data_IF_303210585218
#
_entry.id   IF_303210585218
#
_cell.length_a   1.000
_cell.length_b   1.000
_cell.length_c   1.000
_cell.angle_alpha   90.00
_cell.angle_beta   90.00
_cell.angle_gamma   90.00
#
_symmetry.space_group_name_H-M   'P 1'
#
loop_
_entity.id
_entity.type
_entity.pdbx_description
1 polymer ?
#
# COMPACT_ATOMS: atom_id res chain seq x y z
N UNK A 1 -8.14 -14.13 -28.22
CA UNK A 1 -8.59 -14.12 -27.09
C UNK A 1 -8.67 -12.94 -26.67
N UNK A 2 -9.72 -12.59 -25.80
CA UNK A 2 -10.73 -11.39 -25.00
C UNK A 2 -9.31 -10.60 -24.09
N UNK A 3 -9.45 -10.23 -23.91
CA UNK A 3 -7.96 -9.75 -22.67
C UNK A 3 -9.25 -9.24 -21.84
N UNK A 4 -9.51 -10.36 -20.75
CA UNK A 4 -10.51 -9.58 -19.76
C UNK A 4 -9.59 -9.07 -18.72
N UNK A 5 -9.96 -7.92 -18.60
CA UNK A 5 -9.19 -6.91 -17.05
C UNK A 5 -8.82 -8.03 -16.21
N UNK A 6 -8.09 -7.11 -15.44
CA UNK A 6 -7.46 -7.91 -14.54
C UNK A 6 -7.87 -6.86 -13.07
N UNK A 7 -8.15 -7.62 -12.20
CA UNK A 7 -8.91 -6.77 -10.63
C UNK A 7 -7.74 -6.74 -9.30
N UNK A 8 -6.50 -6.21 -9.43
CA UNK A 8 -5.80 -5.58 -8.50
C UNK A 8 -6.31 -4.87 -6.88
N UNK A 9 -6.29 -5.95 -5.87
CA UNK A 9 -6.73 -5.39 -4.45
C UNK A 9 -5.19 -5.49 -3.90
N UNK A 10 -4.76 -3.81 -3.75
CA UNK A 10 -3.37 -3.69 -3.25
C UNK A 10 -3.68 -3.25 -1.92
N UNK A 11 -2.78 -3.66 -1.17
CA UNK A 11 -2.75 -3.19 0.44
C UNK A 11 -1.50 -2.35 0.84
N UNK A 12 -1.78 -1.57 1.61
CA UNK A 12 -0.34 -0.67 2.02
C UNK A 12 -0.39 -0.57 3.42
N UNK A 13 0.30 -1.25 4.86
CA UNK A 13 0.23 -0.92 5.99
C UNK A 13 1.99 -0.62 6.48
N UNK A 14 2.56 -0.38 5.64
CA UNK A 14 3.89 0.05 5.93
C UNK A 14 4.50 0.79 7.38
N UNK A 15 3.81 2.03 7.61
CA UNK A 15 3.81 2.24 9.30
C UNK A 15 3.12 2.68 9.78
N UNK A 16 1.76 3.87 9.49
CA UNK A 16 0.82 4.11 10.49
C UNK A 16 -0.25 4.17 10.19
N UNK A 17 -0.47 4.43 8.72
CA UNK A 17 -2.01 4.55 7.85
C UNK A 17 -1.93 2.81 7.36
N UNK A 18 -3.43 2.86 7.32
CA UNK A 18 -4.09 1.57 6.62
C UNK A 18 -4.81 2.02 5.76
N UNK A 19 -4.10 1.31 4.53
CA UNK A 19 -5.11 1.83 2.78
C UNK A 19 -4.91 0.38 2.29
N UNK A 20 -6.37 0.80 1.70
CA UNK A 20 -6.42 -0.38 0.39
C UNK A 20 -7.10 0.15 -1.60
N UNK A 21 -6.18 -0.20 -1.85
CA UNK A 21 -6.96 0.21 -3.77
C UNK A 21 -7.30 -0.68 -4.40
N UNK A 22 -8.47 -1.02 -5.13
CA UNK A 22 -8.97 -1.31 -5.68
C UNK A 22 -8.30 -0.90 -7.51
N UNK A 23 -7.82 -1.48 -8.25
CA UNK A 23 -7.03 -1.09 -9.80
C UNK A 23 -8.06 -2.11 -10.48
N UNK A 24 -7.92 -1.65 -11.80
CA UNK A 24 -8.87 -2.35 -12.86
C UNK A 24 -7.76 -2.18 -14.29
N UNK A 25 -6.73 -2.99 -14.00
CA UNK A 25 -5.23 -2.93 -14.95
C UNK A 25 -4.75 -1.64 -14.54
N UNK A 26 -4.74 -0.35 -15.29
CA UNK A 26 -3.73 0.54 -15.38
C UNK A 26 -4.53 1.68 -13.82
N UNK A 27 -5.82 1.49 -13.91
CA UNK A 27 -6.92 2.73 -13.71
C UNK A 27 -7.12 1.82 -12.10
N UNK A 28 -7.22 3.16 -11.34
CA UNK A 28 -7.65 3.28 -10.02
C UNK A 28 -9.12 2.99 -9.70
N UNK A 29 -10.04 2.07 -9.49
CA UNK A 29 -11.02 2.78 -9.01
C UNK A 29 -11.22 2.74 -8.09
N UNK A 30 -10.75 2.16 -6.75
CA UNK A 30 -10.64 2.97 -4.86
C UNK A 30 -9.39 3.34 -4.69
N UNK A 31 -9.76 3.81 -4.15
CA UNK A 31 -8.34 4.57 -2.84
C UNK A 31 -9.04 4.47 -1.71
N UNK A 32 -8.94 4.08 -0.75
CA UNK A 32 -8.89 4.00 1.10
C UNK A 32 -8.10 4.15 1.72
N UNK A 33 -7.97 5.17 3.01
CA UNK A 33 -7.18 5.20 3.70
C UNK A 33 -7.86 5.64 4.91
N UNK A 34 -7.18 4.61 6.07
CA UNK A 34 -7.79 5.06 7.74
C UNK A 34 -6.27 5.59 8.15
N UNK A 35 -6.48 6.79 8.29
CA UNK A 35 -5.10 7.94 9.27
C UNK A 35 -5.19 7.05 10.56
N UNK A 36 -4.08 7.43 11.49
CA UNK A 36 -4.22 7.19 12.58
C UNK A 36 -3.91 8.50 13.63
N UNK A 37 -4.83 9.06 13.95
CA UNK A 37 -4.48 10.30 14.47
C UNK A 37 -4.27 10.22 16.02
N UNK A 38 -3.36 9.04 16.62
CA UNK A 38 -3.48 8.93 17.49
C UNK A 38 -1.96 8.97 18.08
N UNK A 39 -0.96 9.13 16.94
CA UNK A 39 0.16 9.38 16.74
C UNK A 39 0.65 10.72 17.11
N UNK A 40 -0.29 11.44 16.57
CA UNK A 40 -0.25 12.96 16.92
C UNK A 40 0.15 13.54 18.65
N UNK A 41 -0.42 12.20 19.55
CA UNK A 41 -0.10 12.83 21.08
C UNK A 41 0.97 12.47 21.26
N UNK A 42 1.43 11.72 20.69
CA UNK A 42 2.69 10.81 20.96
C UNK A 42 4.32 11.66 20.80
N UNK A 43 3.78 12.59 19.47
CA UNK A 43 4.79 13.47 19.07
C UNK A 43 5.71 12.60 17.84
N UNK A 44 5.11 11.40 17.21
CA UNK A 44 5.79 10.90 16.48
C UNK A 44 4.63 9.24 16.14
N UNK A 45 5.67 8.12 15.25
CA UNK A 45 4.25 7.08 15.00
C UNK A 45 5.12 5.70 16.42
N UNK A 46 4.05 5.22 16.98
CA UNK A 46 4.43 4.68 18.18
C UNK A 46 4.01 2.94 17.38
N UNK A 47 4.66 2.20 16.97
CA UNK A 47 5.00 1.36 16.30
C UNK A 47 3.88 -0.15 17.12
N UNK A 48 3.91 -0.02 18.00
CA UNK A 48 2.77 -0.70 18.52
C UNK A 48 1.41 -0.62 18.84
N UNK A 49 0.98 0.59 18.80
CA UNK A 49 -0.09 1.08 18.45
C UNK A 49 -0.53 1.37 16.64
N UNK A 50 0.51 1.48 16.03
CA UNK A 50 0.72 1.16 14.71
C UNK A 50 -0.09 -0.03 14.17
N UNK A 51 0.44 -0.92 14.85
CA UNK A 51 0.52 -2.37 14.49
C UNK A 51 -0.94 -2.94 15.06
N UNK A 52 -1.74 -2.71 16.08
CA UNK A 52 -2.49 -2.48 16.76
C UNK A 52 -4.17 -2.09 15.86
N UNK A 53 -3.93 -0.80 15.39
CA UNK A 53 -4.71 0.15 14.73
C UNK A 53 -4.42 -0.88 13.10
N UNK A 54 -4.04 -0.94 12.71
CA UNK A 54 -4.01 -1.92 11.42
C UNK A 54 -4.88 -2.95 11.35
N UNK A 55 -4.80 -4.01 12.56
CA UNK A 55 -5.44 -4.90 12.75
C UNK A 55 -7.22 -4.84 12.84
N UNK A 56 -7.61 -4.11 13.67
CA UNK A 56 -8.54 -3.16 13.70
C UNK A 56 -8.95 -2.56 12.33
N UNK A 57 -8.17 -2.12 11.49
CA UNK A 57 -8.59 -1.08 10.30
C UNK A 57 -8.54 -1.95 8.94
N UNK A 58 -7.62 -2.70 9.29
CA UNK A 58 -7.59 -3.76 7.72
C UNK A 58 -8.63 -4.35 6.84
N UNK A 59 -9.86 -5.42 7.76
CA UNK A 59 -10.99 -5.43 7.17
C UNK A 59 -11.76 -4.85 7.03
N UNK A 60 -12.26 -3.45 7.35
CA UNK A 60 -12.81 -2.27 7.39
C UNK A 60 -13.02 -1.49 5.87
N UNK A 61 -11.33 -1.02 5.90
CA UNK A 61 -10.68 -0.97 5.07
C UNK A 61 -10.98 -1.52 3.59
N UNK A 62 -10.22 -2.50 3.54
CA UNK A 62 -10.70 -3.36 2.46
C UNK A 62 -12.10 -4.05 1.92
N UNK A 63 -12.78 -3.80 2.82
CA UNK A 63 -14.94 -4.36 2.63
C UNK A 63 -15.06 -2.57 2.01
N UNK A 64 -14.79 -1.48 2.13
CA UNK A 64 -14.79 -0.15 1.81
C UNK A 64 -14.07 0.45 0.53
N UNK A 65 -12.89 -0.26 0.34
CA UNK A 65 -12.07 -0.18 -1.31
C UNK A 65 -12.92 -1.15 -2.06
N UNK A 66 -13.45 -2.25 -1.86
CA UNK A 66 -14.21 -2.89 -3.20
C UNK A 66 -15.68 -2.98 -2.97
N UNK A 67 -16.14 -2.17 -1.86
CA UNK A 67 -17.84 -1.61 -2.33
C UNK A 67 -17.54 -0.32 -3.18
N UNK A 68 -16.44 0.69 -2.81
CA UNK A 68 -16.11 1.77 -3.33
C UNK A 68 -16.08 1.20 -5.14
N UNK A 69 -15.39 0.39 -5.20
CA UNK A 69 -14.32 -0.03 -6.52
C UNK A 69 -16.34 -0.53 -7.13
N UNK A 70 -17.15 -1.24 -6.98
CA UNK A 70 -18.42 -1.90 -7.18
C UNK A 70 -17.83 -3.15 -7.53
N UNK A 71 -17.07 -4.08 -6.94
CA UNK A 71 -16.90 -5.04 -6.95
C UNK A 71 -16.78 -5.86 -5.79
N UNK A 72 -16.74 -7.27 -6.11
CA UNK A 72 -16.95 -7.81 -5.08
C UNK A 72 -15.68 -9.14 -4.76
N UNK A 73 -15.16 -9.47 -3.99
CA UNK A 73 -13.66 -10.12 -3.70
C UNK A 73 -13.42 -11.61 -4.57
N UNK A 74 -14.51 -12.24 -4.87
CA UNK A 74 -14.76 -13.10 -6.25
C UNK A 74 -13.72 -12.92 -7.53
N UNK A 75 -14.48 -11.42 -7.83
CA UNK A 75 -14.04 -10.90 -9.36
C UNK A 75 -12.44 -10.58 -9.20
N UNK A 76 -11.48 -10.44 -7.82
CA UNK A 76 -10.21 -10.17 -7.72
C UNK A 76 -9.46 -11.51 -8.78
N UNK A 77 -8.30 -10.70 -9.29
CA UNK A 77 -7.37 -11.45 -10.10
C UNK A 77 -5.86 -11.68 -9.59
N UNK A 78 -5.80 -10.88 -8.56
CA UNK A 78 -4.49 -10.95 -7.76
C UNK A 78 -5.07 -10.17 -6.24
N UNK A 79 -3.63 -10.33 -5.06
CA UNK A 79 -3.69 -9.47 -4.07
C UNK A 79 -2.54 -8.56 -4.42
N UNK A 80 -1.79 -7.66 -4.15
CA UNK A 80 -1.14 -7.10 -4.06
C UNK A 80 -0.85 -6.61 -2.58
N UNK A 81 0.70 -6.62 -2.18
CA UNK A 81 0.75 -6.06 -0.79
C UNK A 81 1.95 -5.49 -0.79
N UNK A 82 2.41 -4.41 0.16
CA UNK A 82 3.89 -3.97 0.88
C UNK A 82 4.52 -4.68 1.67
N UNK A 83 5.48 -5.44 0.81
CA UNK A 83 6.41 -6.46 1.74
C UNK A 83 7.62 -5.47 2.57
N UNK A 84 7.66 -4.46 2.19
CA UNK A 84 8.78 -3.18 2.73
C UNK A 84 9.47 -2.48 2.01
N UNK A 85 10.71 -1.60 2.84
CA UNK A 85 10.76 -1.17 4.06
C UNK A 85 9.40 -0.95 4.66
N UNK A 86 9.38 -0.95 6.25
CA UNK A 86 8.21 -0.75 6.65
C UNK A 86 8.23 -0.68 8.06
N UNK A 87 7.68 -0.59 9.49
CA UNK A 87 7.42 -1.01 10.26
C UNK A 87 6.74 -2.37 10.76
N UNK A 88 8.00 -3.32 11.28
CA UNK A 88 7.24 -4.92 11.01
C UNK A 88 6.02 -5.39 11.51
N UNK A 89 5.63 -5.07 12.54
CA UNK A 89 4.05 -5.17 13.25
C UNK A 89 3.12 -5.11 12.46
N UNK A 90 3.42 -3.44 11.71
CA UNK A 90 2.78 -3.17 10.61
C UNK A 90 2.39 -3.75 9.07
N UNK A 91 3.94 -4.04 9.09
CA UNK A 91 4.05 -5.07 7.62
C UNK A 91 3.07 -6.19 7.89
N UNK A 92 3.48 -7.10 9.34
CA UNK A 92 3.01 -8.14 9.42
C UNK A 92 1.49 -8.32 8.90
N UNK A 93 0.86 -7.25 9.78
CA UNK A 93 -0.56 -7.38 9.47
C UNK A 93 -0.65 -7.57 8.13
N UNK A 94 -0.76 -6.40 7.50
CA UNK A 94 -1.14 -6.62 5.74
C UNK A 94 -0.59 -7.54 4.94
N UNK A 95 0.75 -8.07 5.38
CA UNK A 95 1.24 -9.22 4.71
C UNK A 95 0.46 -10.60 4.71
N UNK A 96 0.21 -10.69 6.38
CA UNK A 96 -0.78 -11.79 6.83
C UNK A 96 -1.84 -11.72 6.56
N UNK A 97 -2.56 -10.78 6.21
CA UNK A 97 -3.82 -10.18 5.74
C UNK A 97 -4.05 -10.87 4.15
N UNK A 98 -2.97 -10.49 3.58
CA UNK A 98 -3.00 -10.62 2.08
C UNK A 98 -2.77 -11.99 1.52
N UNK A 99 -1.46 -12.71 2.49
CA UNK A 99 -1.63 -14.16 2.31
C UNK A 99 -2.93 -15.27 2.52
N UNK A 100 -3.64 -14.97 3.54
CA UNK A 100 -4.64 -15.54 4.10
C UNK A 100 -5.79 -15.39 3.18
N UNK A 101 -5.91 -14.39 2.82
CA UNK A 101 -7.22 -13.53 1.43
C UNK A 101 -6.50 -14.64 0.27
N UNK A 102 -5.31 -14.37 -0.41
CA UNK A 102 -4.95 -15.00 -1.69
C UNK A 102 -4.92 -16.55 -1.54
N UNK A 103 -4.80 -16.90 -0.66
CA UNK A 103 -4.75 -18.27 -0.09
C UNK A 103 -6.52 -18.73 -0.15
N UNK A 104 -7.12 -18.09 0.42
CA UNK A 104 -8.95 -18.20 0.86
C UNK A 104 -9.68 -18.33 -0.95
N UNK A 105 -8.99 -17.07 -1.91
CA UNK A 105 -9.26 -17.41 -3.17
C UNK A 105 -8.97 -17.60 -4.07
N UNK A 106 -7.72 -18.68 -3.94
CA UNK A 106 -6.91 -19.66 -4.78
C UNK A 106 -6.59 -18.29 -5.96
N UNK A 107 -5.56 -17.17 -5.96
CA UNK A 107 -5.40 -15.96 -6.28
C UNK A 107 -4.17 -15.56 -6.14
N UNK A 108 -3.16 -15.49 -7.18
CA UNK A 108 -2.04 -14.59 -6.92
C UNK A 108 -1.54 -13.78 -6.06
N UNK A 109 -0.65 -13.85 -4.99
CA UNK A 109 -0.22 -12.92 -4.37
C UNK A 109 1.12 -11.91 -5.05
N UNK A 110 1.23 -10.60 -4.58
CA UNK A 110 2.34 -9.85 -5.14
C UNK A 110 2.72 -9.02 -4.61
N UNK A 111 4.29 -9.45 -4.26
CA UNK A 111 5.18 -8.79 -3.15
C UNK A 111 5.31 -6.81 -3.51
N UNK A 112 5.42 -6.17 -3.25
CA UNK A 112 5.69 -4.63 -3.57
C UNK A 112 7.04 -4.10 -2.45
N UNK A 113 7.94 -3.66 -3.46
CA UNK A 113 8.63 -2.90 -2.23
C UNK A 113 7.98 -1.44 -2.17
N UNK A 114 7.87 -1.10 -0.75
CA UNK A 114 7.34 0.43 -0.80
C UNK A 114 8.14 1.42 -1.72
N UNK A 115 9.59 1.75 -1.53
CA UNK A 115 10.00 2.96 -2.44
C UNK A 115 9.80 2.39 -3.59
N UNK A 116 9.48 1.48 -4.61
CA UNK A 116 9.58 1.27 -5.92
C UNK A 116 7.87 1.40 -6.21
N UNK A 117 6.96 1.20 -5.32
CA UNK A 117 5.39 1.73 -5.28
C UNK A 117 5.22 3.15 -4.95
N UNK A 118 6.22 4.22 -4.57
CA UNK A 118 6.39 5.70 -4.64
C UNK A 118 6.78 5.79 -6.35
N UNK A 119 7.75 5.50 -6.54
CA UNK A 119 8.09 6.06 -7.82
C UNK A 119 6.81 5.44 -8.87
N UNK A 120 6.51 4.68 -8.72
CA UNK A 120 5.49 3.59 -9.97
C UNK A 120 3.78 4.57 -9.48
N UNK A 121 3.73 5.07 -8.59
CA UNK A 121 2.24 5.66 -8.83
C UNK A 121 2.55 7.06 -9.87
N UNK A 122 3.60 7.39 -9.75
CA UNK A 122 3.88 8.47 -11.16
C UNK A 122 3.10 8.05 -12.55
N UNK A 123 3.19 6.35 -12.86
CA UNK A 123 2.42 6.17 -13.82
C UNK A 123 0.69 5.60 -13.90
N UNK A 124 0.15 5.92 -12.25
CA UNK A 124 -0.89 5.48 -12.71
C UNK A 124 -1.83 6.63 -13.64
N UNK A 125 -2.78 6.14 -14.35
CA UNK A 125 -3.45 7.43 -15.14
C UNK A 125 -4.78 7.81 -14.46
N UNK A 126 -4.24 9.43 -14.29
CA UNK A 126 -4.93 10.14 -13.24
C UNK A 126 -5.22 11.00 -14.07
N UNK A 127 -6.93 11.39 -13.89
CA UNK A 127 -6.96 12.66 -14.88
C UNK A 127 -6.18 14.07 -14.69
N UNK A 128 -5.67 14.82 -15.15
CA UNK A 128 -4.87 16.15 -15.26
C UNK A 128 -3.23 15.89 -15.01
N UNK A 129 -2.63 14.26 -14.57
CA UNK A 129 -1.12 14.45 -14.15
C UNK A 129 -0.49 13.64 -15.58
N UNK A 130 0.34 13.99 -16.21
CA UNK A 130 1.11 13.65 -17.16
C UNK A 130 2.20 12.61 -16.87
N UNK A 131 2.20 11.48 -17.13
CA UNK A 131 2.94 10.34 -16.99
C UNK A 131 4.82 10.69 -17.38
N UNK A 132 5.14 10.20 -16.49
CA UNK A 132 6.65 10.94 -16.94
C UNK A 132 7.75 9.90 -18.26
N UNK A 133 8.35 10.85 -19.17
CA UNK A 133 8.49 10.10 -20.11
C UNK A 133 10.02 9.16 -19.64
N UNK A 134 10.47 8.31 -20.42
CA UNK A 134 11.91 7.78 -19.57
C UNK A 134 13.20 7.92 -20.94
N UNK A 135 13.91 8.68 -20.22
CA UNK A 135 14.45 8.47 -18.86
C UNK A 135 14.39 9.70 -18.22
N UNK A 136 13.60 9.61 -16.66
CA UNK A 136 13.32 10.40 -15.96
C UNK A 136 14.34 10.35 -14.48
N UNK A 137 14.50 11.31 -13.52
CA UNK A 137 15.28 10.99 -12.16
C UNK A 137 14.07 11.45 -11.21
N UNK A 138 13.75 10.10 -10.84
CA UNK A 138 12.93 9.88 -9.14
C UNK A 138 13.81 10.61 -8.26
N UNK A 139 13.31 11.67 -7.49
CA UNK A 139 13.58 11.96 -6.08
C UNK A 139 12.73 11.61 -5.13
N UNK A 140 13.37 10.61 -4.16
CA UNK A 140 12.57 9.95 -2.94
C UNK A 140 13.44 10.78 -1.92
N UNK A 141 12.54 11.73 -0.90
CA UNK A 141 13.02 12.48 0.15
C UNK A 141 12.28 11.93 1.29
N UNK A 142 12.77 11.68 2.49
CA UNK A 142 12.40 11.49 4.05
C UNK A 142 11.79 12.61 4.16
N UNK A 143 10.76 13.12 4.63
CA UNK A 143 10.30 14.15 6.30
C UNK A 143 10.90 14.24 7.08
N UNK A 144 11.07 13.02 7.49
CA UNK A 144 11.46 12.53 9.09
C UNK A 144 13.06 13.56 9.36
N UNK A 145 12.68 14.31 10.33
CA UNK A 145 14.10 15.52 10.67
C UNK A 145 14.78 14.43 11.58
N UNK A 146 15.21 13.06 11.77
CA UNK A 146 15.72 12.22 12.39
C UNK A 146 17.11 12.37 11.61
N UNK A 147 17.83 12.69 11.39
CA UNK A 147 19.49 12.94 10.70
C UNK A 147 19.68 11.84 12.19
N UNK A 148 19.62 10.64 12.20
CA UNK A 148 20.37 9.57 13.01
C UNK A 148 21.35 9.45 12.63
N UNK A 149 22.91 8.98 13.51
CA UNK A 149 24.06 8.84 13.36
C UNK A 149 23.96 7.55 12.18
N UNK A 150 23.30 6.92 11.94
CA UNK A 150 22.63 5.94 10.80
C UNK A 150 22.85 6.18 9.66
N UNK A 151 22.43 7.19 9.25
CA UNK A 151 22.54 8.05 7.99
C UNK A 151 23.89 8.36 7.46
N UNK A 152 24.93 8.74 8.54
CA UNK A 152 26.65 8.94 8.40
C UNK A 152 27.17 7.38 7.83
N UNK A 153 26.56 6.37 8.15
CA UNK A 153 26.88 5.00 7.44
C UNK A 153 26.88 4.43 6.27
N UNK A 154 25.59 5.05 5.64
CA UNK A 154 25.36 4.70 4.03
C UNK A 154 25.56 5.67 2.90
N UNK A 155 26.32 7.10 3.52
CA UNK A 155 26.39 7.64 2.61
C UNK A 155 28.13 7.61 2.50
N UNK A 156 28.73 6.37 2.48
CA UNK A 156 30.09 6.43 2.22
C UNK A 156 30.50 5.41 1.27
#
# INVERSE_FOLDING_TARGET
MQNQGVFILAIESSCDDTAAAVLYNDKVLSNVVANQLIHNQYGGVVPELASRAHQQNIVPVIDAALKKAGITKEQLSAIAFTQGPGLMGSLLVGSSFAKSLSTALNIPLVAVNHMHAHILAHFIDEEGYEKPEFPFLALTRSEERRVGKECLRLCR
#
